data_IF_607944723380
#
_entry.id   IF_607944723380
#
_cell.length_a   1.000
_cell.length_b   1.000
_cell.length_c   1.000
_cell.angle_alpha   90.00
_cell.angle_beta   90.00
_cell.angle_gamma   90.00
#
_symmetry.space_group_name_H-M   'P 1'
#
loop_
_entity.id
_entity.type
_entity.pdbx_description
1 polymer ?
#
# COMPACT_ATOMS: atom_id res chain seq x y z
N UNK A 1 -1.34 -7.53 -41.82
CA UNK A 1 -1.40 -8.37 -40.91
C UNK A 1 -0.03 -8.37 -39.93
N UNK A 2 1.10 -7.76 -40.30
CA UNK A 2 2.37 -7.12 -39.39
C UNK A 2 2.11 -6.27 -38.79
N UNK A 3 1.84 -5.23 -39.15
CA UNK A 3 1.99 -4.15 -37.90
C UNK A 3 0.75 -4.38 -36.57
N UNK A 4 -0.24 -4.82 -37.42
CA UNK A 4 -1.21 -5.11 -35.76
C UNK A 4 -0.56 -6.48 -34.95
N UNK A 5 -0.29 -7.10 -35.34
CA UNK A 5 0.87 -8.64 -34.94
C UNK A 5 1.88 -7.92 -34.12
N UNK A 6 2.90 -6.71 -34.34
CA UNK A 6 3.75 -6.04 -34.06
C UNK A 6 3.45 -5.64 -33.08
N UNK A 7 2.25 -4.57 -33.44
CA UNK A 7 1.97 -3.84 -31.90
C UNK A 7 1.81 -4.89 -31.06
N UNK A 8 0.93 -5.93 -31.03
CA UNK A 8 0.20 -7.00 -30.12
C UNK A 8 1.62 -7.71 -29.38
N UNK A 9 2.64 -7.98 -30.00
CA UNK A 9 3.61 -8.50 -29.50
C UNK A 9 4.39 -7.50 -28.85
N UNK A 10 4.40 -6.55 -29.32
CA UNK A 10 5.68 -5.56 -28.34
C UNK A 10 4.45 -5.16 -26.95
N UNK A 11 3.05 -4.80 -27.19
CA UNK A 11 2.28 -4.96 -25.92
C UNK A 11 2.16 -5.94 -24.89
N UNK A 12 2.19 -6.94 -25.97
CA UNK A 12 2.60 -8.54 -24.95
C UNK A 12 3.95 -8.21 -24.02
N UNK A 13 4.65 -8.07 -24.73
CA UNK A 13 6.33 -7.76 -24.01
C UNK A 13 6.43 -6.82 -23.25
N UNK A 14 5.42 -5.37 -23.48
CA UNK A 14 5.80 -4.76 -22.00
C UNK A 14 4.91 -5.00 -20.75
N UNK A 15 3.84 -5.59 -21.22
CA UNK A 15 2.54 -5.75 -20.29
C UNK A 15 3.75 -7.04 -19.33
N UNK A 16 3.94 -8.09 -19.80
CA UNK A 16 4.99 -9.34 -19.28
C UNK A 16 5.57 -8.67 -18.39
N UNK A 17 6.93 -8.25 -18.96
CA UNK A 17 7.69 -7.36 -18.00
C UNK A 17 7.46 -6.74 -17.01
N UNK A 18 6.39 -6.01 -16.88
CA UNK A 18 5.75 -5.42 -16.22
C UNK A 18 4.94 -6.28 -14.58
N UNK A 19 4.78 -7.48 -14.89
CA UNK A 19 3.76 -8.26 -14.52
C UNK A 19 5.03 -9.32 -13.36
N UNK A 20 6.06 -9.27 -13.98
CA UNK A 20 7.38 -10.31 -13.08
C UNK A 20 7.94 -9.45 -12.11
N UNK A 21 7.31 -8.12 -11.48
CA UNK A 21 8.13 -7.60 -10.32
C UNK A 21 6.65 -7.90 -9.57
N UNK A 22 6.41 -8.73 -9.27
CA UNK A 22 4.77 -8.08 -8.58
C UNK A 22 4.72 -10.08 -8.04
N UNK A 23 5.21 -9.90 -7.42
CA UNK A 23 5.70 -10.78 -6.31
C UNK A 23 6.09 -10.72 -5.03
N UNK A 24 5.00 -9.78 -4.18
CA UNK A 24 5.22 -9.30 -2.69
C UNK A 24 3.64 -10.11 -2.25
N UNK A 25 3.97 -10.90 -1.15
CA UNK A 25 3.22 -11.68 -0.15
C UNK A 25 1.80 -10.75 0.00
N UNK A 26 0.93 -11.72 -0.58
CA UNK A 26 -0.72 -10.48 0.34
C UNK A 26 -0.80 -10.43 1.61
N UNK A 27 -0.84 -9.02 1.61
CA UNK A 27 -1.25 -8.64 3.15
C UNK A 27 -2.31 -9.47 3.85
N UNK A 28 -2.51 -9.51 5.29
CA UNK A 28 -3.88 -10.34 5.89
C UNK A 28 -4.60 -8.97 5.70
N UNK A 29 -5.79 -10.07 5.94
CA UNK A 29 -7.01 -9.27 5.46
C UNK A 29 -7.16 -7.86 7.13
N UNK A 30 -7.89 -6.90 7.06
CA UNK A 30 -7.79 -5.86 8.02
C UNK A 30 -7.94 -6.11 9.35
N UNK A 31 -7.20 -6.23 10.46
CA UNK A 31 -7.51 -6.07 12.11
C UNK A 31 -8.43 -4.92 12.08
N UNK A 32 -9.30 -4.81 12.30
CA UNK A 32 -10.23 -3.94 12.61
C UNK A 32 -9.15 -3.36 14.21
N UNK A 33 -9.68 -2.41 14.52
CA UNK A 33 -8.79 -2.04 15.24
C UNK A 33 -8.45 -1.86 17.21
N UNK A 34 -7.81 -3.39 17.44
CA UNK A 34 -7.96 -3.30 18.53
C UNK A 34 -6.93 -2.31 19.05
N UNK A 35 -7.19 -1.80 20.03
CA UNK A 35 -6.41 -0.46 20.75
C UNK A 35 -5.59 -1.19 21.85
N UNK A 36 -4.68 -1.93 21.37
CA UNK A 36 -3.90 -3.00 22.16
C UNK A 36 -2.67 -2.06 23.20
N UNK A 37 -3.10 -2.28 24.59
CA UNK A 37 -2.29 -1.17 25.71
C UNK A 37 -0.51 -2.23 24.93
N UNK A 38 0.21 -0.86 24.29
CA UNK A 38 1.63 -1.08 23.54
C UNK A 38 2.10 -1.23 25.32
N UNK A 39 2.99 -2.38 25.56
CA UNK A 39 3.83 -2.24 26.88
C UNK A 39 5.06 -1.75 26.30
N UNK A 40 5.75 -0.53 27.22
CA UNK A 40 6.91 -0.39 27.61
C UNK A 40 7.85 -1.14 27.75
N UNK A 41 9.13 -0.69 27.48
CA UNK A 41 9.83 -1.52 27.90
C UNK A 41 10.73 -2.12 28.47
N UNK A 42 11.03 -3.29 28.85
CA UNK A 42 11.69 -3.94 30.00
C UNK A 42 12.64 -2.58 30.31
N UNK A 43 12.88 -2.09 31.79
CA UNK A 43 13.37 -1.59 32.88
C UNK A 43 13.77 -2.56 33.65
N UNK A 44 15.51 -2.37 33.75
CA UNK A 44 15.97 -3.49 34.52
C UNK A 44 16.77 -2.50 35.57
N UNK A 45 15.54 -2.03 36.31
CA UNK A 45 16.23 -1.81 38.38
C UNK A 45 15.60 -2.77 38.95
N UNK A 46 15.92 -3.20 39.86
CA UNK A 46 15.52 -4.22 40.88
C UNK A 46 14.76 -4.11 41.60
N UNK A 47 13.60 -4.77 42.51
CA UNK A 47 13.20 -4.68 43.46
C UNK A 47 11.65 -4.03 43.64
N UNK A 48 10.71 -4.56 43.01
CA UNK A 48 9.18 -4.45 43.31
C UNK A 48 8.23 -4.86 42.11
N UNK A 49 7.13 -5.65 42.52
CA UNK A 49 6.07 -5.44 41.33
C UNK A 49 5.44 -4.16 40.99
N UNK A 50 6.16 -3.31 40.41
CA UNK A 50 5.56 -2.32 39.63
C UNK A 50 5.10 -2.28 38.46
N UNK A 51 3.16 -2.39 38.87
CA UNK A 51 2.63 -2.64 37.84
C UNK A 51 3.05 -1.63 36.71
N UNK A 52 3.40 -2.31 35.56
CA UNK A 52 3.86 -1.46 34.34
C UNK A 52 2.96 -0.07 33.87
N UNK A 53 3.49 0.87 33.92
CA UNK A 53 2.52 1.92 33.55
C UNK A 53 1.65 1.91 32.67
N UNK A 54 0.49 1.98 32.20
CA UNK A 54 -0.54 1.78 30.98
C UNK A 54 -0.71 2.91 30.14
N UNK A 55 -0.26 3.01 29.01
CA UNK A 55 -0.65 4.02 28.26
C UNK A 55 -1.83 3.97 26.97
N UNK A 56 -2.34 4.45 26.57
CA UNK A 56 -3.84 3.78 25.67
C UNK A 56 -2.79 4.79 24.59
N UNK A 57 -2.66 4.69 23.50
CA UNK A 57 -2.51 5.14 21.90
C UNK A 57 -3.44 5.35 20.70
N UNK A 58 -4.26 6.96 20.75
CA UNK A 58 -4.91 7.35 19.35
C UNK A 58 -4.11 7.26 17.83
N UNK A 59 -4.81 6.88 17.17
CA UNK A 59 -3.92 7.45 15.72
C UNK A 59 -4.63 8.95 15.44
N UNK A 60 -3.31 9.39 14.79
CA UNK A 60 -3.75 10.92 14.84
C UNK A 60 -3.76 11.30 13.26
N UNK A 61 -3.01 10.16 12.17
CA UNK A 61 -3.20 10.20 10.91
C UNK A 61 -3.01 9.07 10.20
N UNK A 62 -2.60 9.23 8.97
CA UNK A 62 -2.03 7.96 8.07
C UNK A 62 -0.96 7.21 8.01
N UNK A 63 -0.93 6.33 7.48
CA UNK A 63 0.47 5.29 8.11
C UNK A 63 1.14 5.53 6.97
N UNK A 64 2.51 5.52 6.58
CA UNK A 64 3.51 6.13 5.95
C UNK A 64 4.51 5.61 6.13
N UNK A 65 5.64 5.17 5.13
CA UNK A 65 7.03 4.64 4.55
C UNK A 65 7.72 5.01 5.27
N UNK A 66 8.88 4.26 6.33
CA UNK A 66 9.54 5.28 6.57
C UNK A 66 10.77 5.22 5.79
N UNK A 67 11.69 6.86 6.06
CA UNK A 67 12.91 6.89 5.63
C UNK A 67 14.09 5.35 5.45
N UNK A 68 14.55 5.73 4.35
CA UNK A 68 15.97 4.62 4.58
C UNK A 68 16.44 4.66 5.87
N UNK A 69 17.11 5.67 6.63
CA UNK A 69 17.73 5.56 8.06
C UNK A 69 16.80 5.36 8.97
N UNK A 70 15.44 5.61 9.20
CA UNK A 70 14.59 5.20 9.85
C UNK A 70 14.18 3.13 10.12
N UNK A 71 14.35 3.33 8.63
CA UNK A 71 14.30 1.64 8.75
C UNK A 71 15.49 0.74 9.08
N UNK A 72 16.70 1.46 9.52
CA UNK A 72 17.24 1.18 10.48
C UNK A 72 17.83 1.68 11.77
N UNK A 73 17.15 2.54 12.27
CA UNK A 73 17.49 3.14 13.36
C UNK A 73 16.13 3.76 14.65
N UNK A 74 15.10 3.42 13.63
CA UNK A 74 13.95 4.00 14.10
C UNK A 74 13.59 2.25 14.77
N UNK A 75 12.64 1.75 15.90
CA UNK A 75 12.47 0.30 16.37
C UNK A 75 10.69 0.66 15.72
N UNK A 76 10.08 1.71 15.73
CA UNK A 76 8.71 1.68 14.94
C UNK A 76 8.89 1.03 13.69
N UNK A 77 9.97 1.19 13.07
CA UNK A 77 10.16 1.29 11.46
C UNK A 77 10.39 -0.73 11.10
N UNK A 78 11.08 -1.24 12.31
CA UNK A 78 11.92 -2.37 12.15
C UNK A 78 10.82 -3.75 11.82
N UNK A 79 9.14 -3.63 12.07
CA UNK A 79 8.31 -4.70 11.30
C UNK A 79 7.80 -4.84 10.75
N UNK A 80 7.05 -3.62 9.73
CA UNK A 80 6.85 -3.60 8.44
C UNK A 80 7.38 -2.71 7.79
N UNK A 81 8.75 -1.88 8.19
CA UNK A 81 9.04 -0.64 6.91
C UNK A 81 8.15 0.39 7.44
N UNK A 82 6.77 0.63 8.10
CA UNK A 82 6.27 2.12 7.80
C UNK A 82 5.54 2.11 9.13
N UNK A 83 5.68 3.43 9.83
CA UNK A 83 5.56 4.66 10.51
C UNK A 83 3.39 5.60 10.44
N UNK A 84 3.08 5.10 11.61
CA UNK A 84 1.68 5.99 11.93
C UNK A 84 1.80 7.22 12.97
N UNK A 85 1.95 7.96 12.75
CA UNK A 85 1.76 9.07 14.07
C UNK A 85 0.84 9.24 15.46
N UNK A 86 0.92 8.91 16.52
CA UNK A 86 0.01 8.52 17.57
C UNK A 86 -0.05 9.67 18.07
N UNK A 87 -1.23 9.41 19.23
CA UNK A 87 -0.88 10.64 20.90
C UNK A 87 -1.18 9.34 21.47
N UNK A 88 -0.62 9.49 22.08
CA UNK A 88 -0.62 8.36 23.69
C UNK A 88 -0.96 9.28 25.07
N UNK A 89 -1.21 8.47 25.66
CA UNK A 89 -2.17 9.14 26.73
C UNK A 89 -1.69 8.33 28.29
N UNK A 90 -1.89 8.58 29.00
CA UNK A 90 -1.33 7.63 30.52
C UNK A 90 -2.66 7.48 31.24
N UNK A 91 -2.85 6.01 31.15
CA UNK A 91 -4.29 5.55 31.67
C UNK A 91 -4.40 5.75 33.17
N UNK A 92 -3.30 5.79 34.02
CA UNK A 92 -3.14 6.06 35.78
C UNK A 92 -2.70 7.59 35.52
N UNK A 93 -3.81 8.04 36.87
CA UNK A 93 -4.07 9.55 36.83
C UNK A 93 -2.75 9.94 37.66
N UNK A 94 -2.38 8.80 38.34
CA UNK A 94 -1.34 8.87 39.61
C UNK A 94 -0.10 9.10 39.02
N UNK A 95 0.28 9.28 38.00
CA UNK A 95 1.38 9.14 36.63
C UNK A 95 1.35 10.70 36.50
N UNK A 96 0.09 11.01 36.09
CA UNK A 96 -0.37 12.60 35.91
C UNK A 96 0.34 13.89 37.16
N UNK A 97 0.21 13.81 38.27
CA UNK A 97 0.50 14.74 39.08
C UNK A 97 1.47 14.76 39.62
N UNK A 98 2.62 13.58 39.19
CA UNK A 98 3.84 13.94 39.57
C UNK A 98 4.99 14.76 38.81
N UNK A 99 4.52 15.36 38.07
CA UNK A 99 4.52 16.52 37.04
C UNK A 99 5.57 17.80 37.64
N UNK A 100 4.87 18.07 38.67
CA UNK A 100 5.19 19.16 39.55
C UNK A 100 6.68 18.99 40.40
N UNK A 101 7.04 17.80 41.03
CA UNK A 101 8.29 17.70 42.11
C UNK A 101 9.39 17.85 40.92
N UNK A 102 10.30 18.41 41.04
CA UNK A 102 11.62 18.99 40.45
C UNK A 102 12.46 18.22 40.14
N UNK A 103 12.30 16.76 38.96
CA UNK A 103 12.51 15.54 38.84
C UNK A 103 13.65 16.22 37.17
N UNK A 104 14.90 16.32 37.26
CA UNK A 104 15.93 16.92 36.03
C UNK A 104 15.15 16.00 35.07
N UNK A 105 15.73 16.65 33.45
CA UNK A 105 15.17 16.66 32.14
C UNK A 105 15.49 14.47 32.27
N UNK A 106 16.54 14.14 32.70
CA UNK A 106 16.68 12.94 32.14
C UNK A 106 15.70 11.50 32.65
N UNK A 107 14.94 11.89 33.40
CA UNK A 107 13.87 10.85 33.40
C UNK A 107 12.14 10.96 32.90
N UNK A 108 12.31 11.68 32.12
CA UNK A 108 10.44 12.01 31.27
C UNK A 108 10.60 10.95 30.74
N UNK A 109 9.83 9.63 30.88
CA UNK A 109 9.25 8.88 30.38
C UNK A 109 8.70 9.67 28.86
N UNK A 110 9.60 10.01 27.75
CA UNK A 110 8.78 10.27 26.43
C UNK A 110 7.50 9.58 25.94
N UNK A 111 6.16 9.76 25.82
CA UNK A 111 5.26 8.54 24.92
C UNK A 111 5.80 8.59 23.92
N UNK A 112 5.63 7.04 23.40
CA UNK A 112 5.95 6.88 21.39
C UNK A 112 5.06 8.22 20.67
N UNK A 113 5.35 8.86 19.76
CA UNK A 113 4.94 9.75 18.79
C UNK A 113 4.58 8.91 17.74
N UNK A 114 5.54 7.53 17.55
CA UNK A 114 4.79 7.25 16.35
C UNK A 114 4.66 5.86 16.45
N UNK A 115 4.15 4.86 15.55
CA UNK A 115 4.29 3.32 15.81
C UNK A 115 3.95 2.62 14.55
N UNK A 116 4.48 1.19 14.46
CA UNK A 116 4.38 0.81 13.53
C UNK A 116 3.16 0.34 12.69
N UNK A 117 3.43 0.16 11.27
CA UNK A 117 1.81 -0.12 10.54
C UNK A 117 1.81 -1.06 9.17
N UNK A 118 0.97 -1.47 8.99
CA UNK A 118 1.12 -2.78 8.24
C UNK A 118 0.67 -2.02 6.81
N UNK A 119 -0.21 -1.21 6.81
CA UNK A 119 -0.68 -0.61 5.21
C UNK A 119 -0.41 0.51 5.23
N UNK A 120 -0.02 1.38 3.84
CA UNK A 120 0.27 2.68 3.72
C UNK A 120 -1.03 2.30 2.51
N UNK A 121 -1.54 3.53 2.83
CA UNK A 121 -3.03 3.89 2.06
C UNK A 121 -2.86 3.96 0.52
N UNK A 122 -1.77 5.02 0.39
CA UNK A 122 -1.20 5.29 -0.42
C UNK A 122 -0.71 4.69 -1.49
N UNK A 123 0.28 3.90 -0.98
CA UNK A 123 0.72 2.32 -1.70
C UNK A 123 -0.04 1.41 -2.06
N UNK A 124 -1.09 1.22 -1.27
CA UNK A 124 -2.54 0.19 -2.33
C UNK A 124 -3.58 0.78 -3.23
N UNK A 125 -3.34 1.76 -2.73
CA UNK A 125 -4.45 2.49 -4.16
C UNK A 125 -3.84 2.76 -5.09
N UNK A 126 -2.23 2.77 -5.74
CA UNK A 126 -1.26 2.20 -6.46
C UNK A 126 -1.31 1.31 -7.54
N UNK A 127 -1.59 0.11 -6.18
CA UNK A 127 -1.54 -1.21 -6.54
C UNK A 127 -2.80 -1.47 -7.41
N UNK A 128 -4.12 -0.88 -6.83
CA UNK A 128 -5.28 -0.97 -7.12
C UNK A 128 -5.60 -0.64 -8.50
N UNK A 129 -4.90 0.63 -8.80
CA UNK A 129 -5.52 0.92 -10.08
C UNK A 129 -4.16 0.59 -11.11
N UNK A 130 -3.24 0.11 -10.85
CA UNK A 130 -2.27 -0.55 -12.04
C UNK A 130 -2.91 -1.72 -12.52
N UNK A 131 -3.02 -2.23 -11.08
CA UNK A 131 -4.51 -3.57 -12.09
C UNK A 131 -5.10 -3.36 -13.13
N UNK A 132 -6.25 -2.14 -12.23
CA UNK A 132 -7.43 -2.24 -13.70
C UNK A 132 -6.93 -1.64 -14.46
N UNK A 133 -5.80 -0.61 -14.28
CA UNK A 133 -5.55 0.02 -15.78
C UNK A 133 -4.61 -1.34 -16.75
N UNK A 134 -4.26 -2.55 -16.65
CA UNK A 134 -3.76 -3.34 -16.86
C UNK A 134 -5.11 -4.69 -17.42
N UNK A 135 -6.30 -4.59 -16.57
CA UNK A 135 -7.11 -4.84 -17.36
C UNK A 135 -7.92 -4.29 -18.30
N UNK A 136 -7.73 -2.41 -18.33
CA UNK A 136 -8.67 -2.07 -18.91
C UNK A 136 -8.35 -2.25 -20.47
N UNK A 137 -6.37 -1.62 -20.37
CA UNK A 137 -5.98 -1.79 -21.80
C UNK A 137 -6.10 -3.12 -22.64
N UNK A 138 -6.02 -4.11 -21.64
CA UNK A 138 -6.04 -5.80 -22.31
C UNK A 138 -8.01 -5.82 -23.35
N UNK A 139 -8.98 -5.07 -22.24
CA UNK A 139 -10.16 -5.08 -23.04
C UNK A 139 -10.39 -4.58 -24.62
N UNK A 140 -9.34 -3.06 -24.17
CA UNK A 140 -9.22 -1.96 -25.17
C UNK A 140 -8.71 -2.74 -26.63
N UNK A 141 -7.89 -3.62 -26.47
CA UNK A 141 -6.53 -4.38 -27.27
C UNK A 141 -8.13 -5.67 -28.19
N UNK A 142 -8.86 -6.36 -27.14
CA UNK A 142 -9.69 -6.96 -27.55
C UNK A 142 -10.71 -6.87 -28.50
N UNK A 143 -11.35 -5.55 -27.81
CA UNK A 143 -12.10 -4.76 -28.69
C UNK A 143 -11.73 -4.05 -30.12
N UNK A 144 -10.54 -3.89 -30.13
CA UNK A 144 -9.75 -3.08 -30.87
C UNK A 144 -9.60 -4.33 -32.26
N UNK A 145 -9.39 -5.50 -32.02
CA UNK A 145 -9.32 -6.61 -32.69
C UNK A 145 -10.01 -7.20 -33.32
N UNK A 146 -11.22 -7.29 -33.05
CA UNK A 146 -12.67 -6.90 -32.75
C UNK A 146 -13.35 -6.31 -33.96
N UNK A 147 -13.04 -4.95 -33.49
CA UNK A 147 -13.71 -4.23 -35.15
C UNK A 147 -12.95 -4.17 -36.09
N UNK A 148 -11.60 -4.47 -35.73
CA UNK A 148 -10.09 -4.31 -36.68
C UNK A 148 -11.09 -5.27 -37.55
N UNK A 149 -11.38 -7.05 -37.04
CA UNK A 149 -11.67 -7.93 -38.14
C UNK A 149 -12.99 -7.86 -38.81
N UNK A 150 -13.98 -7.38 -38.10
CA UNK A 150 -15.35 -7.17 -38.57
C UNK A 150 -15.29 -6.12 -39.85
N UNK A 151 -14.29 -5.11 -39.67
CA UNK A 151 -14.08 -4.04 -40.61
C UNK A 151 -13.70 -4.95 -42.03
N UNK A 152 -12.92 -5.78 -41.87
CA UNK A 152 -11.80 -6.52 -42.85
C UNK A 152 -13.06 -7.40 -43.91
N UNK A 153 -13.78 -7.71 -42.78
CA UNK A 153 -14.87 -8.82 -43.39
C UNK A 153 -16.42 -8.17 -44.01
N UNK A 154 -16.51 -6.92 -43.36
CA UNK A 154 -17.24 -6.25 -44.56
C UNK A 154 -16.87 -5.70 -45.81
N UNK A 155 -15.36 -5.31 -45.59
CA UNK A 155 -14.37 -4.49 -47.17
C UNK A 155 -14.66 -5.67 -48.06
N UNK A 156 -14.32 -7.25 -47.53
CA UNK A 156 -14.27 -8.64 -48.98
C UNK A 156 -15.97 -8.37 -48.94
N UNK A 157 -16.86 -8.19 -48.31
CA UNK A 157 -18.41 -8.37 -48.75
C UNK A 157 -18.75 -7.49 -50.14
N UNK A 158 -18.55 -6.27 -49.46
CA UNK A 158 -18.81 -5.04 -50.76
C UNK A 158 -17.88 -5.09 -51.54
N UNK A 159 -16.29 -5.57 -51.98
CA UNK A 159 -16.07 -5.85 -53.09
C UNK A 159 -16.50 -7.15 -53.95
N UNK A 160 -17.05 -8.29 -53.18
CA UNK A 160 -17.67 -9.26 -53.71
C UNK A 160 -19.22 -8.40 -54.66
N UNK A 161 -19.58 -7.69 -54.23
CA UNK A 161 -21.30 -6.61 -54.30
C UNK A 161 -20.83 -5.85 -54.97
N UNK A 162 -19.54 -5.37 -55.76
CA UNK A 162 -19.63 -4.33 -56.20
C UNK A 162 -18.98 -4.86 -57.91
N UNK A 163 -18.41 -6.17 -57.88
CA UNK A 163 -18.11 -6.82 -58.74
C UNK A 163 -19.68 -7.56 -59.84
N UNK A 164 -20.35 -7.65 -59.08
CA UNK A 164 -21.41 -7.95 -59.13
C UNK A 164 -21.95 -7.49 -60.29
N UNK A 165 -22.13 -5.62 -59.39
CA UNK A 165 -22.51 -4.15 -60.02
C UNK A 165 -21.90 -3.78 -61.72
N UNK A 166 -20.68 -4.10 -61.71
CA UNK A 166 -20.27 -4.08 -62.79
C UNK A 166 -19.64 -2.02 -62.70
N UNK A 167 -19.20 -1.53 -61.66
CA UNK A 167 -19.03 -0.61 -60.97
C UNK A 167 -17.44 -0.90 -60.77
N UNK A 168 -16.79 -1.07 -61.26
CA UNK A 168 -15.00 -1.01 -61.76
C UNK A 168 -14.29 0.38 -62.34
#
# INVERSE_FOLDING_TARGET
>A
MREVLIFLILFYHSSFSLALTGNNKRAPPFPQGTDLPARLGNYTHSHENVERPTYTCTSLGECDVCTSLEKKTAPYCLDYGNKEPVRCEWNDPNWVVNRNDTMTDDDMINLPTFRACPWVKRVEKWRIIKFETMNFILAVLSVSVFLWRQRKLAREKYQQMAQRIGVA
#
